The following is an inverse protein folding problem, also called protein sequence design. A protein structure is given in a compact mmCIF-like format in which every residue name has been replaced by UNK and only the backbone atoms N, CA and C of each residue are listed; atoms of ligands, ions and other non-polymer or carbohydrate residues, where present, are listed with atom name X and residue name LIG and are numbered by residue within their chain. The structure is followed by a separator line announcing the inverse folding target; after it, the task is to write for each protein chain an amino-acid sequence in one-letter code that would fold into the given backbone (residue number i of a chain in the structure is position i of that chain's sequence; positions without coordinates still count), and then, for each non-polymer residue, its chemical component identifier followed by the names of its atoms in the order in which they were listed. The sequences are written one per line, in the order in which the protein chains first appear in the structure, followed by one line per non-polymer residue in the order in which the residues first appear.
data_IF_766961752811
#
_entry.id   IF_766961752811
#
_cell.length_a   1.000
_cell.length_b   1.000
_cell.length_c   1.000
_cell.angle_alpha   90.00
_cell.angle_beta   90.00
_cell.angle_gamma   90.00
#
_symmetry.space_group_name_H-M   'P 1'
#
loop_
_entity.id
_entity.type
_entity.pdbx_description
1 polymer ?
#
# COMPACT_ATOMS: atom_id res chain seq x y z
N UNK A 1 0.79 -16.70 -15.11
CA UNK A 1 0.29 -15.57 -15.11
C UNK A 1 0.88 -14.39 -15.62
N UNK A 2 0.84 -13.54 -16.57
CA UNK A 2 1.25 -12.23 -16.95
C UNK A 2 1.02 -11.15 -16.21
N UNK A 3 2.77 -10.30 -15.73
CA UNK A 3 2.36 -9.57 -15.19
C UNK A 3 2.31 -8.55 -16.15
N UNK A 4 0.81 -7.74 -15.50
CA UNK A 4 0.35 -6.61 -15.95
C UNK A 4 0.65 -5.39 -15.56
N UNK A 5 1.42 -5.02 -14.27
CA UNK A 5 1.86 -3.74 -14.01
C UNK A 5 3.26 -4.45 -13.44
N UNK A 6 4.55 -4.20 -14.81
CA UNK A 6 5.62 -4.48 -13.62
C UNK A 6 6.40 -3.04 -12.48
N UNK A 7 5.67 -2.13 -12.50
CA UNK A 7 6.54 -0.76 -11.82
C UNK A 7 5.70 -1.56 -10.30
N UNK A 8 4.07 -1.45 -10.26
CA UNK A 8 3.89 -2.20 -9.34
C UNK A 8 4.08 -3.47 -8.52
N UNK A 9 4.63 -4.27 -9.02
CA UNK A 9 4.58 -5.54 -8.79
C UNK A 9 6.19 -5.31 -8.08
N UNK A 10 7.50 -4.43 -8.75
CA UNK A 10 8.60 -4.60 -8.28
C UNK A 10 8.50 -3.53 -6.75
N UNK A 11 8.10 -2.06 -6.89
CA UNK A 11 7.38 -1.47 -5.73
C UNK A 11 6.99 -2.65 -4.57
N UNK A 12 5.74 -3.30 -4.47
CA UNK A 12 5.20 -4.15 -3.89
C UNK A 12 6.13 -5.34 -3.29
N UNK A 13 7.67 -6.00 -4.11
CA UNK A 13 8.21 -6.90 -3.65
C UNK A 13 9.34 -5.99 -2.79
N UNK A 14 9.73 -5.00 -3.33
CA UNK A 14 11.23 -4.30 -2.44
C UNK A 14 10.21 -3.78 -1.00
N UNK A 15 8.98 -3.26 -1.08
CA UNK A 15 7.86 -3.48 0.23
C UNK A 15 7.83 -4.83 1.21
N UNK A 16 7.49 -5.93 0.83
CA UNK A 16 7.81 -6.93 1.25
C UNK A 16 8.98 -7.68 1.83
N UNK A 17 9.64 -7.42 1.05
CA UNK A 17 11.56 -7.49 1.93
C UNK A 17 11.72 -6.80 2.80
N UNK A 18 10.99 -5.53 2.64
CA UNK A 18 11.22 -4.48 3.89
C UNK A 18 10.38 -5.13 5.18
N UNK A 19 9.40 -5.78 4.55
CA UNK A 19 8.54 -5.84 5.89
C UNK A 19 8.71 -7.31 6.50
N UNK A 20 9.24 -8.09 6.16
CA UNK A 20 9.82 -9.11 5.94
C UNK A 20 11.01 -9.10 7.23
N UNK A 21 11.85 -8.50 6.84
CA UNK A 21 13.11 -8.06 7.55
C UNK A 21 12.60 -7.14 8.98
N UNK A 22 11.54 -6.09 8.91
CA UNK A 22 11.18 -5.49 10.06
C UNK A 22 10.61 -7.05 11.36
N UNK A 23 9.81 -7.69 10.52
CA UNK A 23 9.35 -8.93 11.41
C UNK A 23 10.31 -9.95 11.66
N UNK A 24 10.88 -10.18 10.98
CA UNK A 24 12.07 -11.26 11.23
C UNK A 24 12.94 -10.64 12.24
N UNK A 25 13.86 -9.84 12.02
CA UNK A 25 15.09 -8.88 12.55
C UNK A 25 14.63 -8.45 13.50
N UNK A 26 13.62 -7.35 13.55
CA UNK A 26 13.49 -6.46 14.63
C UNK A 26 12.21 -6.94 15.13
N UNK A 27 11.58 -7.45 15.46
CA UNK A 27 10.47 -8.72 15.94
C UNK A 27 9.52 -7.93 16.32
N UNK A 28 9.29 -6.73 15.62
CA UNK A 28 8.12 -5.88 15.55
C UNK A 28 7.07 -5.69 14.76
N UNK A 29 5.92 -5.80 15.62
CA UNK A 29 4.52 -5.89 15.24
C UNK A 29 3.96 -4.55 14.17
N UNK A 30 4.86 -3.77 13.81
CA UNK A 30 4.75 -2.71 13.09
C UNK A 30 4.98 -3.52 11.28
N UNK A 31 5.58 -4.44 11.28
CA UNK A 31 5.90 -5.09 10.13
C UNK A 31 5.05 -5.63 9.58
N UNK A 32 3.82 -6.02 10.21
CA UNK A 32 2.32 -6.82 9.84
C UNK A 32 1.82 -5.22 8.85
N UNK A 33 1.77 -4.13 8.62
CA UNK A 33 1.33 -3.15 8.61
C UNK A 33 1.68 -2.86 6.88
N UNK A 34 3.10 -2.64 7.13
CA UNK A 34 3.93 -2.96 5.31
C UNK A 34 3.33 -4.28 4.55
N UNK A 35 3.45 -5.32 5.50
CA UNK A 35 3.56 -6.88 4.73
C UNK A 35 1.80 -6.76 4.11
N UNK A 36 0.61 -6.22 4.88
CA UNK A 36 -0.84 -6.25 4.51
C UNK A 36 -0.88 -5.23 2.93
N UNK A 37 -0.26 -3.65 3.12
CA UNK A 37 0.21 -3.11 1.97
C UNK A 37 0.89 -3.88 0.92
N UNK A 38 1.85 -4.34 1.03
CA UNK A 38 3.09 -5.43 0.14
C UNK A 38 1.91 -6.00 -0.86
N UNK A 39 1.28 -7.41 0.10
CA UNK A 39 0.11 -8.27 -0.15
C UNK A 39 -0.88 -7.66 -1.23
N UNK A 40 -0.86 -6.59 -0.66
CA UNK A 40 -2.68 -6.05 -1.67
C UNK A 40 -2.09 -5.11 -3.22
N UNK A 41 -0.79 -4.76 -2.91
CA UNK A 41 -0.35 -4.40 -4.01
C UNK A 41 0.29 -5.10 -5.32
N UNK A 42 0.84 -6.52 -4.67
CA UNK A 42 0.87 -7.64 -5.42
C UNK A 42 -0.02 -7.92 -5.98
N UNK A 43 -1.45 -8.71 -5.80
CA UNK A 43 -2.66 -8.81 -5.48
C UNK A 43 -3.09 -7.56 -6.69
N UNK A 44 -3.11 -6.62 -6.87
CA UNK A 44 -3.54 -5.56 -7.68
C UNK A 44 -2.80 -5.35 -9.17
N UNK A 45 -1.29 -6.04 -8.89
CA UNK A 45 -1.12 -6.09 -10.44
C UNK A 45 -1.09 -7.24 -11.37
N UNK A 46 -2.21 -8.28 -10.73
CA UNK A 46 -2.28 -9.66 -11.41
C UNK A 46 -4.15 -8.60 -11.58
N UNK A 47 -4.91 -8.12 -10.72
CA UNK A 47 -5.81 -7.83 -11.00
C UNK A 47 -6.28 -6.65 -11.50
N UNK A 48 -6.37 -6.41 -13.06
CA UNK A 48 -6.51 -4.76 -14.07
C UNK A 48 -7.64 -4.66 -14.62
N UNK A 49 -8.61 -4.25 -13.34
CA UNK A 49 -9.94 -4.50 -13.50
C UNK A 49 -9.92 -3.00 -12.41
N UNK A 50 -10.92 -1.82 -13.85
CA UNK A 50 -10.76 -0.36 -13.10
C UNK A 50 -11.96 -0.22 -11.60
N UNK A 51 -12.72 -1.15 -11.58
CA UNK A 51 -13.42 -1.09 -10.12
C UNK A 51 -12.73 -1.90 -9.04
N UNK A 52 -12.11 -2.54 -9.07
CA UNK A 52 -11.09 -3.30 -8.63
C UNK A 52 -10.01 -2.29 -7.91
N UNK A 53 -9.70 -1.79 -9.08
CA UNK A 53 -8.42 -0.67 -8.04
C UNK A 53 -9.13 0.02 -7.97
N UNK A 54 -10.19 1.22 -7.60
CA UNK A 54 -10.57 2.16 -6.81
C UNK A 54 -11.27 1.69 -5.67
N UNK A 55 -12.06 0.07 -5.90
CA UNK A 55 -12.13 -0.20 -4.02
C UNK A 55 -10.79 -0.39 -3.30
N UNK A 56 -9.96 -1.16 -4.11
CA UNK A 56 -8.56 -1.35 -3.39
C UNK A 56 -7.61 0.32 -3.01
N UNK A 57 -7.80 0.39 -4.08
CA UNK A 57 -7.23 2.24 -3.46
C UNK A 57 -8.59 2.92 -2.34
N UNK A 58 -9.56 3.24 -2.16
CA UNK A 58 -10.39 3.27 -1.03
C UNK A 58 -10.11 2.62 -0.12
N UNK A 59 -10.34 1.61 -0.10
CA UNK A 59 -9.51 0.67 1.47
C UNK A 59 -8.33 1.36 1.80
N UNK A 60 -7.19 1.37 0.45
CA UNK A 60 -5.91 1.70 1.64
C UNK A 60 -6.09 3.37 1.82
N UNK A 61 -6.81 3.89 1.33
CA UNK A 61 -6.91 5.39 2.29
C UNK A 61 -7.80 5.00 3.26
N UNK A 62 -8.71 4.64 3.60
CA UNK A 62 -9.48 4.49 5.25
C UNK A 62 -8.53 3.65 6.22
N UNK A 63 -7.86 2.66 5.52
CA UNK A 63 -7.09 1.72 6.18
C UNK A 63 -5.69 2.92 6.95
N UNK A 64 -5.15 3.78 6.01
CA UNK A 64 -4.35 4.36 6.00
C UNK A 64 -4.93 5.50 6.71
N UNK A 65 -6.14 6.34 7.22
CA UNK A 65 -6.64 7.32 7.79
C UNK A 65 -6.89 6.39 9.09
N UNK A 66 -7.39 5.27 9.26
CA UNK A 66 -7.23 4.62 10.86
C UNK A 66 -5.64 4.46 11.37
N UNK A 67 -4.60 4.42 10.70
CA UNK A 67 -2.99 4.13 10.91
C UNK A 67 -2.41 5.94 11.21
N UNK A 68 -2.53 6.68 10.63
CA UNK A 68 -2.82 7.85 10.73
C UNK A 68 -3.21 8.22 12.33
N UNK A 69 -4.12 8.63 12.68
CA UNK A 69 -4.76 8.21 14.09
C UNK A 69 -4.53 7.60 14.71
N UNK A 70 -4.10 6.20 14.99
CA UNK A 70 -3.08 5.58 16.12
C UNK A 70 -1.97 6.07 15.92
N UNK A 71 -1.34 6.57 15.31
CA UNK A 71 -0.25 7.17 14.85
C UNK A 71 0.16 8.24 15.58
N UNK A 72 -0.82 9.33 15.20
CA UNK A 72 -0.77 10.64 16.53
C UNK A 72 -1.49 9.96 17.87
N UNK A 73 -2.09 8.88 18.14
CA UNK A 73 -2.08 8.34 19.88
C UNK A 73 -0.84 8.22 20.47
N UNK A 74 0.02 7.96 19.04
CA UNK A 74 1.41 7.18 19.93
C UNK A 74 2.51 8.11 20.38
N UNK A 75 2.26 9.08 19.65
CA UNK A 75 3.45 10.69 19.98
C UNK A 75 3.99 10.83 21.10
N UNK A 76 3.20 10.86 22.12
CA UNK A 76 3.45 11.25 23.39
C UNK A 76 4.56 9.89 24.15
N UNK A 77 4.19 8.83 23.31
CA UNK A 77 5.19 7.79 23.54
C UNK A 77 6.90 7.52 22.59
N UNK A 78 6.71 8.26 21.58
CA UNK A 78 7.53 8.19 20.80
C UNK A 78 9.12 8.63 21.21
N UNK A 79 10.10 8.03 20.87
CA UNK A 79 11.70 8.07 20.62
C UNK A 79 12.29 9.10 19.54
N UNK A 80 13.69 9.99 19.38
CA UNK A 80 13.46 10.80 18.78
C UNK A 80 14.38 10.20 17.69
N UNK A 81 14.25 8.77 17.21
CA UNK A 81 15.01 8.39 16.54
C UNK A 81 14.36 7.82 14.80
N UNK A 82 15.59 7.96 13.75
CA UNK A 82 14.61 7.72 12.75
C UNK A 82 14.10 6.66 12.05
N UNK A 83 14.76 5.26 12.85
CA UNK A 83 14.12 3.92 12.98
C UNK A 83 12.88 3.98 13.76
N UNK A 84 12.69 4.53 14.52
CA UNK A 84 11.75 4.83 14.94
C UNK A 84 9.79 4.96 14.39
N UNK A 85 10.55 6.76 13.19
CA UNK A 85 9.64 6.86 12.52
C UNK A 85 9.23 5.85 11.02
N UNK A 86 10.20 5.20 10.87
CA UNK A 86 9.84 4.10 10.07
C UNK A 86 9.18 3.00 10.41
N UNK A 87 9.17 2.87 11.76
CA UNK A 87 8.61 1.59 12.18
C UNK A 87 6.74 1.72 12.88
N UNK A 88 6.93 3.35 12.59
CA UNK A 88 5.85 4.03 13.21
C UNK A 88 4.48 3.52 12.30
N UNK A 89 3.47 3.48 12.84
CA UNK A 89 1.80 3.22 12.29
C UNK A 89 1.71 4.76 11.11
N UNK A 90 2.08 5.78 11.75
CA UNK A 90 2.12 7.01 11.00
C UNK A 90 2.96 6.70 9.69
N UNK A 91 3.90 6.48 10.01
CA UNK A 91 4.55 6.49 8.67
C UNK A 91 3.91 5.81 7.23
N UNK A 92 3.59 4.51 7.92
CA UNK A 92 2.84 3.50 6.74
C UNK A 92 1.51 3.87 6.72
N UNK A 93 0.75 5.16 7.53
CA UNK A 93 -0.29 5.50 7.79
C UNK A 93 -0.56 6.55 6.41
N UNK A 94 0.68 7.45 6.16
CA UNK A 94 0.70 8.24 4.78
C UNK A 94 0.89 7.69 3.72
N UNK A 95 2.16 6.57 3.93
CA UNK A 95 2.37 5.74 2.56
C UNK A 95 1.00 5.35 1.83
N UNK A 96 0.26 4.79 2.80
CA UNK A 96 -1.29 3.89 2.43
C UNK A 96 -1.96 5.07 2.22
N UNK A 97 -2.34 6.22 2.47
CA UNK A 97 -2.84 7.62 2.13
C UNK A 97 -2.63 7.79 0.62
N UNK A 98 -1.16 8.21 0.30
CA UNK A 98 -0.83 8.37 -1.08
C UNK A 98 -0.79 7.78 -1.91
N UNK A 99 -0.38 5.96 -1.81
CA UNK A 99 -0.76 5.26 -2.39
C UNK A 99 -2.05 4.85 -3.15
N UNK A 100 -3.34 4.83 -1.89
CA UNK A 100 -4.72 4.58 -1.99
C UNK A 100 -5.09 5.82 -3.31
N UNK A 101 -4.93 6.87 -3.11
CA UNK A 101 -5.09 8.21 -3.80
C UNK A 101 -4.53 7.76 -5.23
N UNK A 102 -3.36 7.06 -4.99
CA UNK A 102 -3.03 6.65 -6.58
C UNK A 102 -3.58 6.19 -7.32
N UNK A 103 -3.89 4.85 -6.52
CA UNK A 103 -4.86 4.07 -7.18
C UNK A 103 -5.55 4.45 -7.95
N UNK A 104 -6.99 5.16 -6.96
CA UNK A 104 -8.05 5.98 -7.64
C UNK A 104 -7.66 6.36 -8.59
N UNK A 105 -6.62 7.82 -8.36
CA UNK A 105 -6.37 7.81 -9.70
C UNK A 105 -6.15 7.36 -11.01
N UNK A 106 -5.26 6.17 -10.58
CA UNK A 106 -4.67 5.49 -11.76
C UNK A 106 -6.43 4.90 -12.52
N UNK A 107 -7.15 4.10 -11.48
CA UNK A 107 -8.48 4.02 -12.01
C UNK A 107 -9.44 4.88 -13.36
N UNK A 108 -9.03 5.90 -13.09
CA UNK A 108 -9.67 6.73 -14.11
C UNK A 108 -8.43 7.25 -15.04
N UNK A 109 -7.61 6.95 -14.83
CA UNK A 109 -6.48 6.90 -15.89
C UNK A 109 -6.81 6.35 -17.36
N UNK A 110 -6.36 7.27 -18.74
CA UNK A 110 -6.84 6.61 -19.88
C UNK A 110 -6.58 5.09 -20.30
N UNK A 111 -5.28 4.78 -19.72
CA UNK A 111 -5.03 3.44 -19.41
C UNK A 111 -5.21 2.95 -19.10
N UNK A 112 -6.50 2.76 -17.87
CA UNK A 112 -7.27 1.79 -17.51
C UNK A 112 -8.96 1.86 -18.10
N UNK A 113 -9.23 2.75 -18.55
CA UNK A 113 -10.44 2.81 -19.49
C UNK A 113 -10.47 2.46 -20.99
N UNK A 114 -8.86 2.75 -21.38
CA UNK A 114 -8.80 1.78 -22.83
C UNK A 114 -9.05 -0.01 -22.45
N UNK A 115 -8.76 0.06 -21.18
CA UNK A 115 -8.64 -1.62 -20.91
C UNK A 115 -9.95 -2.40 -20.57
N UNK A 116 -10.73 -1.55 -20.33
CA UNK A 116 -12.19 -1.81 -19.82
C UNK A 116 -12.83 -2.20 -20.93
N UNK A 117 -12.62 -1.06 -22.15
CA UNK A 117 -13.05 -1.56 -23.20
C UNK A 117 -12.74 -2.58 -23.99
N UNK A 118 -11.46 -2.89 -24.34
CA UNK A 118 -11.41 -4.04 -24.94
C UNK A 118 -11.96 -5.55 -23.88
N UNK A 119 -12.75 -5.40 -22.87
CA UNK A 119 -12.56 -6.37 -21.85
C UNK A 119 -14.22 -6.97 -22.11
N UNK A 120 -14.77 -5.85 -22.89
CA UNK A 120 -16.19 -6.08 -23.06
C UNK A 120 -17.00 -6.23 -24.42
N UNK A 121 -15.56 -6.36 -25.28
CA UNK A 121 -15.54 -6.92 -26.63
C UNK A 121 -14.76 -8.48 -26.46
#
# INVERSE_FOLDING_TARGET
MKIKQPISFAIGILLLLMALYMLIFLGNWAGLFPLFISLSLIFASFYQGRKVTVILGHMFVVVGCVLVTWGVYLLPYTGASILYVFVRPLFWGLISIFGGICMIYHGFCACMKRKSEKSSE
#
